data_IF_548778547836
#
_entry.id   IF_548778547836
#
_cell.length_a   1.000
_cell.length_b   1.000
_cell.length_c   1.000
_cell.angle_alpha   90.00
_cell.angle_beta   90.00
_cell.angle_gamma   90.00
#
_symmetry.space_group_name_H-M   'P 1'
#
loop_
_entity.id
_entity.type
_entity.pdbx_description
1 polymer ?
#
# COMPACT_ATOMS: atom_id res chain seq x y z
N UNK A 1 18.29 -10.17 -31.43
CA UNK A 1 17.53 -11.00 -31.01
C UNK A 1 17.45 -11.22 -29.63
N UNK A 2 17.52 -10.12 -28.94
CA UNK A 2 17.24 -9.91 -27.11
C UNK A 2 15.99 -9.20 -27.15
N UNK A 3 15.71 -8.39 -28.65
CA UNK A 3 14.58 -7.03 -28.70
C UNK A 3 13.17 -7.94 -28.83
N UNK A 4 13.02 -9.07 -28.80
CA UNK A 4 11.48 -10.01 -28.98
C UNK A 4 11.21 -10.54 -28.04
N UNK A 5 11.76 -10.65 -26.95
CA UNK A 5 11.36 -11.64 -25.76
C UNK A 5 10.47 -10.59 -24.96
N UNK A 6 10.85 -9.47 -24.73
CA UNK A 6 9.82 -8.32 -23.87
C UNK A 6 8.95 -7.76 -23.77
N UNK A 7 8.19 -8.32 -25.11
CA UNK A 7 7.41 -7.50 -25.50
C UNK A 7 5.97 -8.69 -25.32
N UNK A 8 6.24 -9.34 -24.97
CA UNK A 8 5.16 -10.33 -25.02
C UNK A 8 4.57 -10.45 -23.36
N UNK A 9 4.81 -9.69 -22.05
CA UNK A 9 4.05 -9.71 -21.58
C UNK A 9 2.86 -8.76 -21.41
N UNK A 10 3.01 -7.76 -22.19
CA UNK A 10 1.62 -6.42 -22.42
C UNK A 10 0.84 -7.22 -23.13
N UNK A 11 0.72 -7.48 -23.73
CA UNK A 11 0.39 -7.93 -24.96
C UNK A 11 -1.51 -7.53 -25.32
N UNK A 12 -1.59 -8.03 -24.28
CA UNK A 12 -3.32 -7.97 -24.07
C UNK A 12 -4.17 -6.62 -23.40
N UNK A 13 -3.03 -5.62 -23.05
CA UNK A 13 -3.40 -4.55 -22.62
C UNK A 13 -3.93 -3.35 -23.68
N UNK A 14 -5.17 -3.20 -23.60
CA UNK A 14 -5.76 -1.97 -24.36
C UNK A 14 -4.93 -0.14 -24.80
N UNK A 15 -4.84 -0.14 -25.93
CA UNK A 15 -4.22 1.07 -26.19
C UNK A 15 -5.16 2.34 -25.41
N UNK A 16 -6.61 2.30 -24.87
CA UNK A 16 -6.98 3.02 -24.46
C UNK A 16 -6.49 2.90 -23.00
N UNK A 17 -6.25 1.87 -22.29
CA UNK A 17 -5.92 2.15 -20.49
C UNK A 17 -4.44 3.04 -20.76
N UNK A 18 -3.74 2.78 -21.78
CA UNK A 18 -2.22 3.36 -21.80
C UNK A 18 -2.79 4.48 -22.23
N UNK A 19 -3.37 5.22 -22.91
CA UNK A 19 -3.77 6.79 -23.06
C UNK A 19 -4.40 7.30 -22.36
N UNK A 20 -5.28 6.32 -21.17
CA UNK A 20 -5.62 7.00 -19.65
C UNK A 20 -4.60 7.29 -18.75
N UNK A 21 -3.59 6.20 -18.49
CA UNK A 21 -2.53 6.05 -17.54
C UNK A 21 -1.66 7.32 -18.31
N UNK A 22 -1.56 7.56 -18.91
CA UNK A 22 -0.54 9.08 -19.93
C UNK A 22 -1.55 10.18 -19.61
N UNK A 23 -2.26 10.43 -19.55
CA UNK A 23 -3.21 10.94 -19.16
C UNK A 23 -3.41 12.13 -17.32
N UNK A 24 -3.77 10.74 -17.02
CA UNK A 24 -4.08 10.71 -15.31
C UNK A 24 -2.27 10.82 -14.97
N UNK A 25 -0.85 10.02 -15.58
CA UNK A 25 0.15 10.69 -15.20
C UNK A 25 1.20 12.14 -15.37
N UNK A 26 1.07 12.35 -16.51
CA UNK A 26 0.70 13.62 -16.87
C UNK A 26 0.22 15.21 -16.24
N UNK A 27 -0.87 14.83 -15.62
CA UNK A 27 -1.40 15.67 -14.63
C UNK A 27 -2.35 15.39 -13.56
N UNK A 28 -2.52 14.61 -12.85
CA UNK A 28 -3.51 14.51 -11.86
C UNK A 28 -2.10 14.41 -10.66
N UNK A 29 -2.88 14.17 -9.25
CA UNK A 29 -2.02 13.93 -8.33
C UNK A 29 -2.12 12.44 -8.24
N UNK A 30 -0.89 11.83 -7.96
CA UNK A 30 -0.85 10.39 -7.79
C UNK A 30 -0.76 10.22 -6.63
N UNK A 31 -1.40 9.08 -6.18
CA UNK A 31 -1.66 8.60 -4.73
C UNK A 31 -1.62 7.20 -4.93
N UNK A 32 -1.38 5.96 -4.09
CA UNK A 32 -0.95 4.89 -4.03
C UNK A 32 -1.91 4.17 -2.68
N UNK A 33 -1.89 3.50 -2.79
CA UNK A 33 -3.41 2.44 -1.39
C UNK A 33 -2.07 0.93 -1.54
N UNK A 34 -1.23 0.48 -1.00
CA UNK A 34 -0.77 -0.53 -0.18
C UNK A 34 -0.50 -1.69 0.69
N UNK A 35 -1.69 -2.55 0.38
CA UNK A 35 -2.01 -3.87 1.13
C UNK A 35 -0.65 -4.86 1.14
N UNK A 36 -0.82 -5.68 1.80
CA UNK A 36 0.09 -6.85 1.79
C UNK A 36 0.60 -7.57 0.95
N UNK A 37 -0.30 -7.63 -0.56
CA UNK A 37 0.30 -8.42 -1.64
C UNK A 37 1.35 -7.54 -2.15
N UNK A 38 1.20 -6.07 -1.89
CA UNK A 38 2.89 -5.77 -2.53
C UNK A 38 3.97 -5.84 -2.41
N UNK A 39 4.37 -6.18 -1.39
CA UNK A 39 5.02 -6.87 -0.99
C UNK A 39 5.52 -8.54 -1.50
N UNK A 40 4.81 -8.73 -2.31
CA UNK A 40 4.80 -10.37 -2.96
C UNK A 40 5.46 -11.59 -2.19
N UNK A 41 6.23 -11.76 -2.54
CA UNK A 41 7.15 -13.37 -1.86
C UNK A 41 8.40 -12.86 -0.72
N UNK A 42 8.34 -11.30 -0.47
CA UNK A 42 9.12 -10.97 -0.19
C UNK A 42 9.23 -10.80 1.44
N UNK A 43 7.55 -10.97 2.06
CA UNK A 43 6.88 -10.79 2.96
C UNK A 43 5.34 -11.20 2.88
N UNK A 44 5.77 -11.99 4.14
CA UNK A 44 3.92 -12.82 4.22
C UNK A 44 3.21 -12.50 3.82
N UNK A 45 1.66 -12.60 3.84
CA UNK A 45 -0.06 -12.29 3.79
C UNK A 45 -0.31 -13.18 5.01
N UNK A 46 -1.48 -12.75 5.89
CA UNK A 46 -2.10 -13.44 7.00
C UNK A 46 -2.19 -14.93 6.84
N UNK A 47 -2.43 -15.46 5.41
CA UNK A 47 -2.68 -16.96 5.13
C UNK A 47 -1.32 -17.26 5.39
N UNK A 48 -0.30 -16.97 5.58
CA UNK A 48 0.82 -18.10 5.78
C UNK A 48 1.64 -17.52 7.42
N UNK A 49 0.95 -17.03 8.03
CA UNK A 49 1.16 -17.16 9.59
C UNK A 49 0.38 -17.77 10.44
N UNK A 50 1.78 -19.28 9.68
CA UNK A 50 0.79 -20.95 10.02
C UNK A 50 0.59 -21.02 11.88
N UNK A 51 1.47 -20.26 12.79
CA UNK A 51 1.79 -20.45 13.91
C UNK A 51 0.30 -19.85 14.61
N UNK A 52 0.21 -18.31 14.53
CA UNK A 52 -0.85 -17.51 14.36
C UNK A 52 -2.25 -18.09 14.47
N UNK A 53 -2.66 -18.73 13.39
CA UNK A 53 -3.56 -19.53 12.72
C UNK A 53 -4.00 -20.69 13.36
N UNK A 54 -2.88 -21.12 13.59
CA UNK A 54 -2.41 -22.76 14.54
C UNK A 54 -3.40 -22.38 16.11
N UNK A 55 -2.82 -21.24 16.51
CA UNK A 55 -2.87 -20.90 17.93
C UNK A 55 -4.68 -20.34 17.90
N UNK A 56 -4.91 -19.42 16.85
CA UNK A 56 -6.35 -19.15 16.85
C UNK A 56 -7.54 -20.61 16.85
N UNK A 57 -7.30 -21.53 15.59
CA UNK A 57 -8.13 -22.87 15.79
C UNK A 57 -8.21 -23.81 16.91
N UNK A 58 -6.65 -23.82 17.58
CA UNK A 58 -6.60 -24.31 18.94
C UNK A 58 -7.73 -23.40 20.46
N UNK A 59 -7.78 -22.81 20.18
CA UNK A 59 -8.73 -21.73 20.95
C UNK A 59 -10.10 -21.26 20.63
N UNK A 60 -10.51 -22.19 19.58
CA UNK A 60 -12.01 -22.10 19.03
C UNK A 60 -12.08 -21.13 18.21
N UNK A 61 -10.96 -20.30 17.40
CA UNK A 61 -11.53 -18.87 16.48
C UNK A 61 -11.47 -19.94 15.47
N UNK A 62 -11.68 -18.93 14.35
CA UNK A 62 -11.68 -19.08 12.77
C UNK A 62 -10.38 -18.32 12.49
N UNK A 63 -9.53 -19.29 11.85
CA UNK A 63 -8.31 -18.74 11.93
C UNK A 63 -8.43 -18.38 9.92
N UNK A 64 -9.47 -17.89 9.33
CA UNK A 64 -9.25 -17.63 8.38
C UNK A 64 -8.95 -16.02 8.33
N UNK A 65 -9.51 -15.06 9.07
CA UNK A 65 -9.44 -13.99 9.14
C UNK A 65 -9.04 -13.66 11.03
N UNK A 66 -7.72 -13.07 10.76
CA UNK A 66 -7.62 -12.72 12.49
C UNK A 66 -8.16 -11.52 12.87
N UNK A 67 -8.42 -10.66 11.95
CA UNK A 67 -9.38 -8.98 12.62
C UNK A 67 -10.64 -9.93 13.13
N UNK A 68 -11.56 -10.57 12.65
CA UNK A 68 -12.63 -10.89 12.46
C UNK A 68 -12.97 -12.01 13.54
N UNK A 69 -11.60 -12.28 13.76
CA UNK A 69 -12.18 -13.66 14.82
C UNK A 69 -11.66 -12.79 16.15
N UNK A 70 -10.44 -11.88 16.33
CA UNK A 70 -10.68 -11.32 17.58
C UNK A 70 -11.60 -10.58 17.95
N UNK A 71 -12.33 -9.78 16.71
CA UNK A 71 -13.39 -8.97 17.08
C UNK A 71 -14.46 -9.75 17.33
N UNK A 72 -14.77 -10.93 17.63
CA UNK A 72 -15.90 -11.42 18.01
C UNK A 72 -15.14 -12.18 19.01
N UNK A 73 -14.07 -12.55 19.85
CA UNK A 73 -13.27 -12.70 20.76
C UNK A 73 -13.48 -12.25 22.18
N UNK A 74 -14.59 -12.83 22.83
CA UNK A 74 -15.00 -12.23 24.32
C UNK A 74 -13.57 -11.87 25.30
N UNK A 75 -12.91 -13.09 25.29
CA UNK A 75 -12.39 -13.98 26.11
C UNK A 75 -10.99 -12.71 26.07
N UNK A 76 -10.44 -12.07 26.97
CA UNK A 76 -9.65 -10.90 26.88
C UNK A 76 -7.81 -11.78 26.60
N UNK A 77 -7.92 -12.94 27.51
CA UNK A 77 -6.13 -13.85 27.91
C UNK A 77 -6.55 -14.77 26.46
N UNK A 78 -7.30 -14.72 25.62
CA UNK A 78 -7.25 -15.81 24.85
C UNK A 78 -6.87 -14.65 23.55
N UNK A 79 -7.59 -13.56 23.28
CA UNK A 79 -7.22 -12.63 22.43
C UNK A 79 -5.93 -11.84 22.53
N UNK A 80 -5.22 -11.84 23.40
CA UNK A 80 -3.93 -11.40 24.12
C UNK A 80 -2.86 -12.69 23.77
N UNK A 81 -2.89 -13.95 23.66
CA UNK A 81 -2.47 -14.89 23.46
C UNK A 81 -1.98 -14.62 22.05
N UNK A 82 -3.32 -14.79 21.08
CA UNK A 82 -3.25 -15.05 19.81
C UNK A 82 -2.26 -13.63 19.64
N UNK A 83 -3.03 -12.71 19.78
CA UNK A 83 -1.91 -11.21 19.55
C UNK A 83 -0.51 -11.73 19.69
N UNK A 84 0.12 -12.31 20.87
CA UNK A 84 1.60 -12.29 21.19
C UNK A 84 1.84 -13.38 20.33
N UNK A 85 1.54 -14.35 20.01
CA UNK A 85 1.12 -15.24 18.53
C UNK A 85 1.56 -14.43 17.49
N UNK A 86 0.96 -14.16 17.02
CA UNK A 86 0.98 -12.87 15.89
C UNK A 86 2.48 -11.94 16.10
N UNK A 87 2.50 -11.39 17.06
CA UNK A 87 3.88 -10.30 17.31
C UNK A 87 5.16 -11.50 17.21
N UNK A 88 5.05 -12.15 17.71
CA UNK A 88 6.44 -13.02 17.76
C UNK A 88 6.71 -13.91 16.40
N UNK A 89 5.54 -14.57 15.94
CA UNK A 89 5.91 -15.01 14.63
C UNK A 89 5.85 -13.82 13.23
N UNK A 90 5.46 -12.97 13.18
CA UNK A 90 5.67 -11.38 12.26
C UNK A 90 6.68 -11.02 12.44
N UNK A 91 7.37 -11.37 13.97
CA UNK A 91 9.53 -10.78 14.01
C UNK A 91 9.77 -12.05 13.51
N UNK A 92 9.65 -13.26 13.37
CA UNK A 92 10.24 -13.91 12.95
C UNK A 92 10.48 -13.44 11.10
N UNK A 93 9.87 -12.72 10.72
CA UNK A 93 9.93 -12.54 9.71
C UNK A 93 10.87 -11.18 8.63
N UNK A 94 11.17 -10.22 10.18
CA UNK A 94 12.00 -9.28 10.12
C UNK A 94 12.96 -9.22 8.96
N UNK A 95 13.62 -9.97 8.91
CA UNK A 95 15.02 -10.19 8.32
C UNK A 95 14.83 -10.10 6.51
N UNK A 96 13.69 -9.81 5.90
CA UNK A 96 13.20 -9.65 4.90
C UNK A 96 14.80 -9.05 4.24
N UNK A 97 15.05 -9.25 2.51
CA UNK A 97 15.92 -9.11 1.95
C UNK A 97 15.35 -8.11 0.48
N UNK A 98 15.81 -7.03 0.60
CA UNK A 98 15.25 -5.84 -0.74
C UNK A 98 16.15 -6.09 -1.90
N UNK A 99 16.83 -7.37 -2.09
CA UNK A 99 17.33 -7.65 -3.37
C UNK A 99 16.24 -8.91 -3.25
N UNK A 100 15.20 -9.01 -3.46
CA UNK A 100 14.27 -10.17 -3.52
C UNK A 100 13.71 -9.70 -4.62
N UNK A 101 13.22 -10.49 -5.74
CA UNK A 101 12.47 -10.21 -7.01
C UNK A 101 11.44 -9.46 -6.92
N UNK A 102 10.64 -9.38 -6.12
CA UNK A 102 9.22 -8.81 -5.95
C UNK A 102 9.45 -7.62 -5.53
N UNK A 103 10.68 -7.30 -4.57
CA UNK A 103 10.85 -5.68 -3.95
C UNK A 103 11.68 -4.93 -5.53
N UNK A 104 12.65 -5.94 -5.89
CA UNK A 104 12.99 -5.33 -6.82
C UNK A 104 12.32 -4.72 -8.18
N UNK A 105 11.06 -5.37 -8.15
CA UNK A 105 9.47 -4.77 -8.83
C UNK A 105 8.96 -3.73 -8.54
N UNK A 106 8.89 -3.86 -7.03
CA UNK A 106 8.36 -2.62 -6.33
C UNK A 106 9.26 -1.34 -6.61
N UNK A 107 10.66 -1.52 -6.01
CA UNK A 107 11.65 -0.27 -6.51
C UNK A 107 11.30 0.27 -8.00
N UNK A 108 11.47 -1.01 -9.09
CA UNK A 108 11.38 -0.66 -10.34
C UNK A 108 9.84 0.35 -11.01
N UNK A 109 8.83 -0.02 -9.93
CA UNK A 109 7.45 0.84 -10.35
C UNK A 109 7.57 1.97 -9.58
N UNK A 110 8.23 2.09 -8.60
CA UNK A 110 7.92 3.49 -7.61
C UNK A 110 9.34 4.80 -8.27
N UNK A 111 10.32 3.99 -8.94
CA UNK A 111 11.77 4.96 -9.66
C UNK A 111 10.75 4.76 -10.84
N UNK A 112 9.82 4.40 -11.49
CA UNK A 112 9.43 4.82 -13.03
C UNK A 112 7.95 5.67 -12.81
N UNK A 113 7.47 5.63 -11.73
CA UNK A 113 6.57 7.10 -11.13
C UNK A 113 7.28 8.39 -10.96
N UNK A 114 7.99 7.92 -10.08
CA UNK A 114 8.98 9.45 -9.66
C UNK A 114 9.35 9.48 -11.15
N UNK A 115 10.34 9.27 -11.57
CA UNK A 115 10.92 9.62 -13.44
C UNK A 115 9.82 10.45 -14.42
N UNK A 116 8.64 9.66 -14.24
CA UNK A 116 7.43 10.13 -14.94
C UNK A 116 7.25 11.67 -13.77
N UNK A 117 6.90 11.71 -13.19
CA UNK A 117 6.16 12.71 -12.15
C UNK A 117 6.73 13.72 -12.64
N UNK A 118 8.42 13.80 -12.28
CA UNK A 118 9.49 14.81 -12.31
C UNK A 118 9.55 15.30 -13.81
N UNK A 119 9.40 14.61 -14.77
CA UNK A 119 9.63 14.89 -16.13
C UNK A 119 8.26 15.41 -17.02
N UNK A 120 7.40 15.66 -16.55
CA UNK A 120 6.17 16.19 -16.44
C UNK A 120 6.09 18.12 -16.18
N UNK A 121 6.71 18.92 -17.08
CA UNK A 121 6.99 19.93 -17.66
C UNK A 121 5.89 20.74 -17.00
N UNK A 122 4.47 20.49 -17.41
CA UNK A 122 2.98 21.12 -16.75
C UNK A 122 2.66 20.90 -16.08
N UNK A 123 3.30 20.02 -14.89
CA UNK A 123 2.88 19.67 -13.53
C UNK A 123 3.32 20.93 -12.54
N UNK A 124 1.67 21.11 -11.61
CA UNK A 124 2.42 21.72 -10.38
C UNK A 124 3.06 21.40 -9.68
N UNK A 125 3.88 21.91 -9.03
CA UNK A 125 4.89 21.55 -8.18
C UNK A 125 4.14 20.77 -6.65
N UNK A 126 3.13 21.18 -6.46
CA UNK A 126 2.15 20.15 -5.68
C UNK A 126 1.51 18.94 -6.07
N UNK A 127 1.90 19.01 -7.43
CA UNK A 127 0.99 17.74 -7.86
C UNK A 127 2.45 16.85 -8.35
N UNK A 128 3.50 16.73 -7.86
CA UNK A 128 4.64 16.28 -7.91
C UNK A 128 4.88 15.54 -7.04
N UNK A 129 4.20 15.76 -5.71
CA UNK A 129 4.26 14.67 -4.90
C UNK A 129 3.21 13.44 -5.02
N UNK A 130 4.06 12.43 -4.60
CA UNK A 130 3.55 11.26 -4.78
C UNK A 130 3.03 10.27 -3.35
N UNK A 131 1.97 9.84 -3.30
CA UNK A 131 1.31 9.66 -2.20
C UNK A 131 1.46 7.85 -1.81
N UNK A 132 1.98 7.34 -0.66
CA UNK A 132 1.45 6.04 -0.68
C UNK A 132 1.06 5.78 1.03
N UNK A 133 -0.23 5.43 0.29
CA UNK A 133 -1.17 5.08 1.88
C UNK A 133 -0.69 3.40 2.39
N UNK A 134 -0.11 3.00 3.33
CA UNK A 134 0.34 1.83 3.81
C UNK A 134 -0.58 1.42 4.31
N UNK A 135 -1.45 0.03 4.42
CA UNK A 135 -1.68 -0.60 5.94
C UNK A 135 -0.71 -1.53 6.14
N UNK A 136 0.58 -1.66 6.01
CA UNK A 136 1.64 -2.95 5.84
C UNK A 136 2.06 -2.50 7.58
N UNK A 137 2.88 -2.80 8.04
CA UNK A 137 3.31 -2.84 9.65
C UNK A 137 4.71 -2.39 9.11
N UNK A 138 5.41 -3.53 8.31
CA UNK A 138 6.73 -3.50 7.50
C UNK A 138 7.46 -2.17 7.24
N UNK A 139 8.76 -1.82 6.95
CA UNK A 139 9.48 -0.67 6.31
C UNK A 139 9.79 -0.85 4.88
N UNK A 140 9.28 -2.52 4.53
CA UNK A 140 9.86 -2.05 3.06
C UNK A 140 9.78 -1.33 2.58
N UNK A 141 9.00 -0.40 2.08
CA UNK A 141 8.69 0.68 1.26
C UNK A 141 9.72 1.82 1.81
N UNK A 142 9.49 2.25 2.90
CA UNK A 142 10.72 3.21 3.28
C UNK A 142 11.68 2.77 2.69
N UNK A 143 12.31 1.79 3.13
CA UNK A 143 13.80 1.26 2.89
C UNK A 143 13.94 0.86 1.76
N UNK A 144 13.01 0.60 0.61
CA UNK A 144 13.08 1.00 -0.66
C UNK A 144 13.73 2.51 -1.28
N UNK A 145 12.86 3.53 -0.86
CA UNK A 145 12.50 4.69 -0.76
C UNK A 145 14.54 5.11 -0.56
N UNK A 146 14.41 4.90 0.62
CA UNK A 146 16.20 5.29 1.13
C UNK A 146 16.95 4.77 0.51
N UNK A 147 17.28 3.50 0.07
CA UNK A 147 18.49 2.85 -0.71
C UNK A 147 18.46 2.86 -2.08
N UNK A 148 16.52 3.47 -2.78
CA UNK A 148 16.81 4.20 -4.12
C UNK A 148 17.07 5.69 -4.06
N UNK A 149 17.73 6.23 -2.88
CA UNK A 149 18.15 8.00 -2.92
C UNK A 149 16.46 8.52 -3.65
N UNK A 150 15.79 8.13 -2.93
CA UNK A 150 14.26 8.71 -3.58
C UNK A 150 14.04 9.77 -2.26
N UNK A 151 13.55 10.81 -2.32
CA UNK A 151 13.33 12.04 -1.36
C UNK A 151 12.25 11.22 -0.33
N UNK A 152 11.56 11.32 1.43
CA UNK A 152 10.20 10.50 1.31
C UNK A 152 10.46 11.27 2.38
N UNK A 153 9.32 11.80 2.90
CA UNK A 153 8.67 11.71 4.15
C UNK A 153 7.72 10.52 4.95
N UNK A 154 8.08 9.85 6.19
CA UNK A 154 7.22 8.54 6.40
C UNK A 154 6.41 9.65 7.60
N UNK A 155 5.11 9.26 7.24
CA UNK A 155 4.29 9.88 8.71
C UNK A 155 3.58 8.94 9.22
N UNK A 156 4.01 8.38 10.51
CA UNK A 156 4.00 7.13 11.35
C UNK A 156 3.55 7.78 13.34
N UNK A 157 2.65 7.07 13.63
CA UNK A 157 2.20 7.56 14.99
C UNK A 157 2.76 6.32 15.45
N UNK A 158 4.15 7.21 15.74
CA UNK A 158 4.90 6.34 17.43
C UNK A 158 4.27 6.55 18.70
N UNK A 159 3.88 6.06 19.85
CA UNK A 159 3.86 6.45 20.95
C UNK A 159 5.63 6.21 21.81
N UNK A 160 6.30 7.14 20.65
CA UNK A 160 7.54 7.36 21.41
C UNK A 160 7.50 8.42 22.85
N UNK A 161 7.84 7.95 23.73
CA UNK A 161 7.72 9.11 25.04
C UNK A 161 8.71 10.22 24.96
N UNK A 162 8.05 11.47 24.66
CA UNK A 162 8.29 13.04 24.30
C UNK A 162 8.86 13.35 23.09
N UNK A 163 8.10 12.34 22.18
CA UNK A 163 8.55 13.12 20.57
C UNK A 163 7.23 13.86 20.28
N UNK A 164 7.20 14.24 18.85
CA UNK A 164 5.86 14.19 18.15
C UNK A 164 5.24 13.60 17.63
N UNK A 165 4.09 13.36 17.45
CA UNK A 165 3.27 12.07 17.11
C UNK A 165 3.82 11.78 15.61
N UNK A 166 4.25 12.53 15.17
CA UNK A 166 5.02 12.02 13.80
C UNK A 166 6.42 11.50 13.54
N UNK A 167 6.56 10.69 13.40
CA UNK A 167 8.33 10.81 12.95
C UNK A 167 8.23 11.42 11.48
N UNK A 168 8.69 12.48 10.38
CA UNK A 168 8.76 12.99 9.31
C UNK A 168 10.20 13.07 9.29
N UNK A 169 10.90 11.51 8.94
CA UNK A 169 11.95 11.64 7.83
C UNK A 169 11.94 11.86 6.37
N UNK A 170 13.10 12.69 6.25
CA UNK A 170 12.72 13.35 4.92
C UNK A 170 13.51 14.73 4.83
N UNK A 171 12.88 15.52 4.20
CA UNK A 171 12.96 16.50 3.27
C UNK A 171 12.32 17.61 3.51
N UNK A 172 13.07 19.27 2.99
CA UNK A 172 12.18 20.49 3.41
C UNK A 172 11.78 20.51 2.00
N UNK A 173 10.43 20.28 1.68
CA UNK A 173 9.35 20.87 0.52
C UNK A 173 9.54 22.22 0.46
N UNK A 174 9.71 23.38 1.02
CA UNK A 174 10.01 24.40 0.43
C UNK A 174 11.23 24.76 -0.69
N UNK A 175 12.16 23.88 -0.25
CA UNK A 175 13.39 23.98 -0.88
C UNK A 175 13.54 23.05 -2.31
N UNK A 176 12.54 22.11 -2.40
CA UNK A 176 12.43 20.70 -3.74
C UNK A 176 11.59 20.97 -3.93
N UNK A 177 10.56 21.85 -4.55
CA UNK A 177 9.11 21.93 -4.50
C UNK A 177 8.90 21.34 -6.08
N UNK A 178 10.12 21.10 -7.07
CA UNK A 178 10.49 20.50 -8.67
C UNK A 178 10.66 19.37 -8.54
N UNK A 179 11.48 18.77 -7.36
CA UNK A 179 11.19 16.82 -7.08
C UNK A 179 10.66 16.46 -6.63
N UNK A 180 10.03 14.95 -7.37
CA UNK A 180 9.25 14.30 -6.49
C UNK A 180 9.42 13.53 -5.26
N UNK A 181 8.38 13.88 -4.56
CA UNK A 181 8.61 13.60 -3.10
C UNK A 181 7.42 12.68 -2.64
N UNK A 182 8.11 11.47 -2.08
CA UNK A 182 7.14 10.47 -1.54
C UNK A 182 6.75 10.99 -0.10
N UNK A 183 5.55 10.86 0.26
CA UNK A 183 5.24 11.08 1.53
C UNK A 183 4.33 9.72 1.62
N UNK A 184 5.24 8.66 2.43
CA UNK A 184 4.09 7.92 3.17
C UNK A 184 3.51 7.72 4.19
N UNK A 185 2.21 7.59 4.26
CA UNK A 185 1.21 7.16 5.59
C UNK A 185 0.79 6.03 5.97
N UNK A 186 1.70 5.72 7.25
CA UNK A 186 1.19 4.27 7.85
C UNK A 186 0.09 4.27 8.47
N UNK A 187 -1.07 3.78 8.02
CA UNK A 187 -2.39 3.93 8.08
C UNK A 187 -2.83 2.67 9.99
N UNK A 188 -1.75 1.73 9.64
CA UNK A 188 -2.34 0.82 10.89
C UNK A 188 -1.14 0.76 11.72
N UNK A 189 0.05 1.85 11.69
CA UNK A 189 1.40 2.13 12.66
C UNK A 189 1.97 1.27 11.68
N UNK A 190 3.33 1.05 12.83
CA UNK A 190 4.55 0.75 11.79
C UNK A 190 5.42 -0.32 12.67
N UNK A 191 6.29 -1.11 12.52
CA UNK A 191 7.47 -1.79 13.48
C UNK A 191 8.21 -0.51 13.30
N UNK A 192 9.57 -0.71 14.68
CA UNK A 192 10.17 0.40 15.17
C UNK A 192 11.56 0.28 14.21
N UNK A 193 12.50 0.71 14.47
CA UNK A 193 13.54 1.16 13.23
C UNK A 193 14.46 -0.17 13.51
N UNK A 194 14.43 -0.98 14.21
CA UNK A 194 14.99 -2.52 14.27
C UNK A 194 13.77 -3.50 13.75
N UNK A 195 13.08 -3.12 12.98
CA UNK A 195 12.17 -3.89 12.45
C UNK A 195 11.32 -4.89 13.32
N UNK A 196 11.27 -4.12 14.48
CA UNK A 196 10.26 -5.23 15.74
C UNK A 196 8.83 -4.37 16.14
N UNK A 197 7.69 -5.37 15.31
CA UNK A 197 6.40 -5.26 15.56
C UNK A 197 6.15 -5.46 17.30
N UNK A 198 5.39 -4.15 17.98
CA UNK A 198 5.13 -4.29 19.10
C UNK A 198 3.60 -3.99 19.01
N UNK A 199 2.96 -4.11 20.10
CA UNK A 199 1.31 -3.86 20.17
C UNK A 199 0.94 -2.81 20.72
N UNK A 200 2.20 -1.63 21.31
CA UNK A 200 1.83 -0.10 21.09
C UNK A 200 1.92 0.67 20.04
N UNK A 201 2.32 0.03 18.85
CA UNK A 201 3.25 0.38 17.33
C UNK A 201 1.71 0.69 16.68
N UNK A 202 0.80 -0.34 16.87
CA UNK A 202 0.19 -0.97 15.80
C UNK A 202 -1.09 -0.51 15.87
N UNK A 203 -2.37 -0.91 15.15
CA UNK A 203 -3.20 -0.86 15.28
C UNK A 203 -4.01 -2.49 15.23
N UNK A 204 -4.16 -3.31 16.22
CA UNK A 204 -4.77 -4.49 16.47
C UNK A 204 -6.22 -4.50 15.57
N UNK A 205 -6.49 -5.99 15.27
CA UNK A 205 -7.46 -6.51 14.60
C UNK A 205 -8.12 -6.46 16.34
N UNK A 206 -9.56 -6.01 16.81
CA UNK A 206 -10.66 -6.32 17.92
C UNK A 206 -11.68 -5.64 17.44
N UNK A 207 -12.15 -5.19 18.88
CA UNK A 207 -13.46 -5.26 18.92
C UNK A 207 -13.83 -3.95 18.93
N UNK A 208 -12.84 -2.84 19.01
CA UNK A 208 -12.78 -1.36 18.44
C UNK A 208 -11.48 -0.62 17.73
N UNK A 209 -11.65 -1.67 17.12
CA UNK A 209 -10.50 -0.87 15.41
C UNK A 209 -10.44 0.34 15.45
N UNK A 210 -12.00 0.98 15.17
CA UNK A 210 -12.04 2.48 14.90
C UNK A 210 -11.44 3.51 15.70
N UNK A 211 -12.79 2.84 17.15
CA UNK A 211 -11.64 3.40 17.83
C UNK A 211 -10.11 3.97 18.06
N UNK A 212 -9.55 2.84 18.55
CA UNK A 212 -7.89 2.56 18.16
C UNK A 212 -7.65 3.39 17.06
N UNK A 213 -7.76 3.31 15.87
CA UNK A 213 -7.87 4.15 14.73
C UNK A 213 -8.02 5.41 14.89
N UNK A 214 -8.85 6.14 15.54
CA UNK A 214 -8.73 7.46 16.00
C UNK A 214 -8.34 7.90 17.11
N UNK A 215 -7.99 7.05 18.45
CA UNK A 215 -6.93 7.25 19.38
C UNK A 215 -5.82 7.69 18.73
N UNK A 216 -5.23 6.39 18.13
CA UNK A 216 -3.49 6.81 17.80
C UNK A 216 -2.93 6.83 16.37
N UNK A 217 -4.28 6.57 15.35
CA UNK A 217 -4.32 7.21 14.36
C UNK A 217 -4.83 7.88 12.97
N UNK A 218 -5.68 8.62 13.47
CA UNK A 218 -6.24 9.37 13.11
C UNK A 218 -6.17 10.30 12.01
N UNK A 219 -4.88 10.82 12.72
CA UNK A 219 -4.44 12.28 11.49
C UNK A 219 -4.00 11.51 10.13
N UNK A 220 -3.22 10.32 10.41
CA UNK A 220 -2.74 9.79 8.86
C UNK A 220 -4.72 9.05 7.86
N UNK A 221 -5.02 8.92 8.94
CA UNK A 221 -6.29 8.55 8.00
C UNK A 221 -7.09 9.37 7.69
N UNK A 222 -6.92 10.98 8.43
CA UNK A 222 -7.52 12.32 7.98
C UNK A 222 -7.25 12.52 6.85
N UNK A 223 -5.53 12.82 6.76
CA UNK A 223 -4.23 13.00 5.57
C UNK A 223 -4.61 12.21 4.84
N UNK A 224 -5.11 10.84 4.65
CA UNK A 224 -5.40 10.17 3.11
C UNK A 224 -7.03 10.61 2.99
N UNK A 225 -7.88 10.54 3.68
CA UNK A 225 -8.81 11.39 3.22
C UNK A 225 -9.06 12.59 2.62
N UNK A 226 -8.50 13.71 2.82
CA UNK A 226 -7.78 14.89 2.51
C UNK A 226 -7.17 14.85 1.33
N UNK A 227 -6.32 14.15 0.86
CA UNK A 227 -6.02 13.53 -0.13
C UNK A 227 -6.11 13.36 -1.10
N UNK A 228 -7.27 11.83 -0.95
CA UNK A 228 -7.76 11.90 -2.23
C UNK A 228 -9.04 12.36 -2.07
N UNK A 229 -9.68 13.34 -1.72
CA UNK A 229 -11.02 14.42 -1.71
C UNK A 229 -10.32 15.58 -3.03
N UNK A 230 -8.69 15.68 -3.33
CA UNK A 230 -8.51 16.87 -3.71
C UNK A 230 -8.90 16.54 -5.54
N UNK A 231 -8.90 17.41 -6.50
CA UNK A 231 -9.32 17.62 -7.85
C UNK A 231 -7.88 16.69 -8.36
N UNK A 232 -8.50 16.13 -9.49
CA UNK A 232 -7.45 15.57 -10.17
C UNK A 232 -6.66 14.79 -9.73
N UNK A 233 -7.22 13.88 -8.45
CA UNK A 233 -6.15 12.67 -8.02
C UNK A 233 -6.57 11.52 -8.68
N UNK A 234 -5.63 10.55 -8.63
CA UNK A 234 -5.67 9.42 -9.12
C UNK A 234 -5.39 8.28 -8.48
N UNK A 235 -5.76 7.04 -7.55
CA UNK A 235 -5.55 6.42 -6.75
C UNK A 235 -5.17 4.80 -7.57
N UNK A 236 -3.45 4.64 -7.09
CA UNK A 236 -3.71 3.08 -7.52
C UNK A 236 -3.33 2.28 -6.54
N UNK A 237 -4.42 0.92 -6.51
CA UNK A 237 -4.42 0.12 -5.30
C UNK A 237 -3.94 -1.36 -5.66
N UNK A 238 -2.39 -1.86 -4.41
CA UNK A 238 -1.83 -2.65 -5.41
C UNK A 238 -2.13 -3.59 -3.90
N UNK A 239 -2.45 -4.79 -4.11
CA UNK A 239 -1.79 -6.05 -3.05
C UNK A 239 -2.91 -5.76 -1.78
N UNK A 240 -4.18 -4.96 -2.02
CA UNK A 240 -5.12 -4.95 -0.87
C UNK A 240 -6.29 -5.92 -1.09
N UNK A 241 -6.61 -6.12 -0.07
CA UNK A 241 -8.07 -6.96 -0.79
C UNK A 241 -9.32 -6.99 -0.35
N UNK A 242 -9.40 -5.62 0.09
CA UNK A 242 -10.64 -4.75 0.08
C UNK A 242 -11.26 -4.97 1.51
N UNK A 243 -10.85 -5.42 2.34
CA UNK A 243 -11.45 -5.86 3.57
C UNK A 243 -11.69 -4.98 5.21
N UNK A 244 -11.11 -3.76 4.81
CA UNK A 244 -11.33 -2.70 5.28
C UNK A 244 -12.42 -1.55 5.12
N UNK A 245 -13.61 -1.94 6.10
CA UNK A 245 -15.30 -0.89 5.66
C UNK A 245 -14.32 0.33 5.64
N UNK A 246 -13.49 1.04 7.17
CA UNK A 246 -13.46 2.32 6.75
C UNK A 246 -12.35 2.98 5.77
N UNK A 247 -11.30 2.16 5.78
CA UNK A 247 -10.54 2.25 3.78
C UNK A 247 -11.40 2.46 2.61
N UNK A 248 -12.19 1.39 2.46
CA UNK A 248 -13.41 1.22 1.79
C UNK A 248 -14.07 2.59 1.68
N UNK A 249 -14.76 2.83 2.78
CA UNK A 249 -15.87 4.12 3.05
C UNK A 249 -15.41 5.25 2.53
N UNK A 250 -13.80 5.64 2.72
CA UNK A 250 -13.16 6.55 2.17
C UNK A 250 -13.14 6.74 0.96
N UNK A 251 -12.51 5.54 0.46
CA UNK A 251 -12.43 5.62 -1.35
C UNK A 251 -13.74 5.38 -1.79
N UNK A 252 -15.18 5.31 -1.60
CA UNK A 252 -16.20 5.46 -2.22
C UNK A 252 -16.53 7.39 -2.19
N UNK A 253 -16.19 7.98 -1.03
CA UNK A 253 -16.34 9.02 -0.93
C UNK A 253 -16.07 9.88 -1.88
N UNK A 254 -14.70 9.27 -1.72
CA UNK A 254 -13.82 10.02 -2.66
C UNK A 254 -14.25 9.84 -4.03
N UNK A 255 -14.21 8.71 -4.51
CA UNK A 255 -15.06 8.51 -5.94
C UNK A 255 -16.61 9.44 -6.25
N UNK A 256 -17.46 9.05 -5.29
CA UNK A 256 -18.40 10.00 -5.37
C UNK A 256 -17.82 11.76 -5.63
N UNK A 257 -17.03 12.01 -5.42
CA UNK A 257 -16.32 13.54 -5.62
C UNK A 257 -15.02 13.60 -6.66
N UNK A 258 -15.34 12.61 -7.52
CA UNK A 258 -14.26 12.41 -8.54
C UNK A 258 -12.99 11.95 -8.88
N UNK A 259 -12.74 11.30 -7.96
CA UNK A 259 -11.52 10.50 -7.58
C UNK A 259 -11.49 9.49 -8.65
N UNK A 260 -10.23 9.24 -9.51
CA UNK A 260 -9.82 8.23 -10.67
C UNK A 260 -9.21 6.59 -9.64
N UNK A 261 -9.76 5.43 -9.56
CA UNK A 261 -9.14 4.14 -8.72
C UNK A 261 -8.75 3.12 -10.24
N UNK A 262 -7.52 3.16 -10.26
CA UNK A 262 -6.86 1.72 -10.65
C UNK A 262 -6.75 0.55 -9.87
N UNK A 263 -7.12 -0.45 -9.95
CA UNK A 263 -6.98 -1.45 -9.04
C UNK A 263 -5.95 -2.49 -10.04
N UNK A 264 -4.99 -2.89 -9.55
CA UNK A 264 -4.25 -4.10 -9.98
C UNK A 264 -4.51 -5.31 -9.51
N UNK A 265 -5.14 -6.17 -9.81
CA UNK A 265 -5.82 -7.62 -9.76
C UNK A 265 -4.95 -8.32 -10.25
N UNK A 266 -4.36 -9.34 -8.66
CA UNK A 266 -3.69 -10.35 -8.82
C UNK A 266 -4.08 -11.93 -9.21
N UNK A 267 -5.23 -11.59 -9.21
CA UNK A 267 -5.52 -12.98 -9.75
C UNK A 267 -7.22 -12.78 -10.59
N UNK A 268 -7.41 -13.57 -11.95
CA UNK A 268 -8.74 -13.23 -12.51
C UNK A 268 -9.92 -13.39 -11.88
N UNK A 269 -9.84 -14.12 -10.76
CA UNK A 269 -10.95 -14.32 -10.17
C UNK A 269 -10.95 -13.40 -8.94
N UNK A 270 -10.22 -12.42 -8.48
CA UNK A 270 -10.73 -11.26 -7.32
C UNK A 270 -11.61 -10.39 -7.78
N UNK A 271 -12.49 -10.40 -7.00
CA UNK A 271 -13.33 -9.42 -7.05
C UNK A 271 -13.73 -7.77 -6.37
N UNK A 272 -13.89 -6.85 -6.88
CA UNK A 272 -14.37 -5.59 -6.64
C UNK A 272 -15.93 -5.92 -5.50
N UNK A 273 -15.35 -5.12 -4.05
CA UNK A 273 -17.34 -5.19 -3.22
C UNK A 273 -17.78 -4.37 -4.21
N UNK A 274 -19.34 -4.71 -3.89
CA UNK A 274 -20.24 -4.39 -4.90
C UNK A 274 -20.10 -2.72 -4.92
N UNK A 275 -20.10 -2.17 -3.89
CA UNK A 275 -20.43 -0.81 -3.78
C UNK A 275 -19.39 0.48 -5.13
N UNK A 276 -18.01 -0.48 -5.65
CA UNK A 276 -16.51 -0.23 -5.56
C UNK A 276 -17.02 -0.76 -7.06
N UNK A 277 -17.50 -1.44 -7.60
CA UNK A 277 -17.87 -2.33 -8.76
C UNK A 277 -18.41 -0.93 -9.81
N UNK A 278 -17.86 -1.06 -11.02
CA UNK A 278 -18.45 -0.12 -12.18
C UNK A 278 -17.59 1.48 -11.77
N UNK A 279 -17.16 1.54 -10.42
CA UNK A 279 -16.45 2.80 -10.61
C UNK A 279 -14.53 2.45 -10.48
N UNK A 280 -14.17 1.70 -10.30
CA UNK A 280 -12.71 1.40 -10.73
C UNK A 280 -12.50 1.21 -11.76
N UNK A 281 -11.72 1.28 -12.22
CA UNK A 281 -10.65 0.87 -13.44
C UNK A 281 -9.96 -0.23 -13.23
N UNK A 282 -10.07 -1.21 -13.42
CA UNK A 282 -9.30 -2.49 -13.22
C UNK A 282 -8.25 -3.15 -14.07
N UNK A 283 -7.06 -3.00 -14.11
CA UNK A 283 -5.96 -4.00 -14.70
C UNK A 283 -6.13 -5.23 -14.56
N UNK A 284 -6.24 -6.07 -15.46
CA UNK A 284 -6.02 -7.65 -15.00
C UNK A 284 -5.09 -8.06 -15.05
N UNK A 285 -4.32 -9.25 -14.65
CA UNK A 285 -3.19 -9.91 -14.89
C UNK A 285 -3.04 -10.20 -16.21
N UNK A 286 -2.14 -10.28 -16.79
CA UNK A 286 -1.70 -10.09 -17.99
C UNK A 286 -1.49 -12.00 -17.96
N UNK A 287 -2.07 -12.20 -19.22
CA UNK A 287 -2.14 -13.66 -19.81
C UNK A 287 -3.40 -14.79 -18.76
N UNK A 288 -3.89 -13.69 -18.13
CA UNK A 288 -5.03 -14.77 -17.28
C UNK A 288 -4.44 -15.46 -15.63
N UNK A 289 -3.28 -15.00 -15.40
CA UNK A 289 -2.49 -15.93 -14.18
C UNK A 289 -2.67 -15.24 -13.28
N UNK A 290 -1.77 -15.35 -12.39
CA UNK A 290 -1.27 -14.57 -11.51
C UNK A 290 -0.02 -13.92 -11.71
N UNK A 291 0.37 -12.59 -11.59
CA UNK A 291 1.43 -11.97 -12.04
C UNK A 291 1.69 -10.80 -11.11
N UNK A 292 2.89 -10.80 -10.98
CA UNK A 292 3.30 -9.46 -9.80
C UNK A 292 2.71 -8.39 -10.06
N UNK A 293 1.81 -7.77 -9.28
CA UNK A 293 0.94 -6.74 -9.67
C UNK A 293 1.82 -5.21 -9.93
N UNK A 294 3.00 -5.48 -9.20
CA UNK A 294 4.24 -4.47 -9.21
C UNK A 294 5.04 -4.08 -10.41
N UNK A 295 5.44 -5.38 -10.76
CA UNK A 295 6.25 -5.75 -11.89
C UNK A 295 5.04 -5.01 -13.28
N UNK A 296 3.68 -5.55 -13.42
CA UNK A 296 3.12 -5.13 -14.41
C UNK A 296 2.66 -3.53 -14.84
N UNK A 297 2.64 -2.99 -13.13
CA UNK A 297 2.17 -1.70 -12.94
C UNK A 297 3.63 -1.11 -13.61
N UNK A 298 5.06 -1.61 -13.29
CA UNK A 298 6.23 -0.68 -13.70
C UNK A 298 6.14 -0.49 -15.34
N UNK A 299 6.00 -2.09 -15.86
CA UNK A 299 6.51 -2.05 -17.67
C UNK A 299 5.16 -0.89 -18.01
N UNK A 300 3.79 -1.00 -17.42
CA UNK A 300 2.74 -0.07 -18.11
C UNK A 300 3.27 1.44 -17.98
N UNK A 301 3.83 1.48 -16.86
CA UNK A 301 4.15 3.07 -16.41
C UNK A 301 5.61 3.25 -17.26
N UNK A 302 6.66 2.35 -17.78
CA UNK A 302 7.79 2.77 -18.47
C UNK A 302 7.47 2.86 -20.17
N UNK A 303 6.39 1.99 -20.42
CA UNK A 303 5.86 2.05 -21.66
C UNK A 303 5.22 3.63 -21.86
N UNK A 304 4.00 4.38 -21.19
CA UNK A 304 3.77 6.04 -21.11
C UNK A 304 4.74 6.45 -20.89
N UNK A 305 5.97 6.35 -20.62
CA UNK A 305 6.83 7.18 -20.44
C UNK A 305 7.78 7.26 -21.80
N UNK A 306 8.13 6.57 -22.22
CA UNK A 306 8.73 6.15 -23.70
C UNK A 306 7.70 6.58 -24.99
N UNK A 307 6.14 6.76 -24.82
CA UNK A 307 5.58 7.84 -26.09
C UNK A 307 5.34 9.02 -25.40
#
# INVERSE_FOLDING_TARGET
>A
MKDQCENDAISGISDELLLSLRKVLGSCSVSFLFGAGVNGKAFPYFAQFNETISAMNQRGLDGSNIETALAHCADEQIRQAVLDTFVDEYNGYRNYRLDNESLLNLRRMLTAFSSIVEKAENRHPETKRLNVFTLNYDRIVEEILEDSGLFCYILTQGKSKGHLPFDIVGYNTTTHAFIPTFCVYKLHGSVDANRNLSSGNIVFPGQDKLGSILSNFYETLFAMKGELLKRNTVLFVIGYSWSDDHVNGIINDAIASGLTVYWLQYRPEDTLPKPLAGHVITIPPVGGIPVDTTKTLAELVERVGRI
#
